data_IF_330871625651
#
_entry.id   IF_330871625651
#
_cell.length_a   1.000
_cell.length_b   1.000
_cell.length_c   1.000
_cell.angle_alpha   90.00
_cell.angle_beta   90.00
_cell.angle_gamma   90.00
#
_symmetry.space_group_name_H-M   'P 1'
#
loop_
_entity.id
_entity.type
_entity.pdbx_description
1 polymer ?
#
# COMPACT_ATOMS: atom_id res chain seq x y z
N UNK A 1 -8.38 23.70 -12.49
CA UNK A 1 -7.45 23.15 -11.44
C UNK A 1 -6.01 23.68 -11.54
N UNK A 2 -5.85 24.39 -10.33
CA UNK A 2 -4.84 25.51 -10.35
C UNK A 2 -3.46 25.11 -9.36
N UNK A 3 -3.24 23.53 -9.92
CA UNK A 3 -2.11 22.93 -9.82
C UNK A 3 -0.86 22.38 -10.91
N UNK A 4 -1.28 23.06 -11.90
CA UNK A 4 -0.71 23.15 -13.26
C UNK A 4 0.83 23.42 -12.94
N UNK A 5 1.55 22.09 -12.93
CA UNK A 5 2.98 22.00 -13.16
C UNK A 5 4.29 22.12 -12.08
N UNK A 6 3.20 21.74 -10.73
CA UNK A 6 3.58 21.41 -9.45
C UNK A 6 4.09 20.39 -8.82
N UNK A 7 2.81 19.36 -9.57
CA UNK A 7 3.14 17.56 -9.28
C UNK A 7 2.55 16.77 -10.62
N UNK A 8 3.37 15.93 -10.68
CA UNK A 8 2.93 15.02 -11.46
C UNK A 8 1.67 14.18 -10.86
N UNK A 9 0.58 14.39 -12.40
CA UNK A 9 -0.69 13.74 -11.95
C UNK A 9 -0.85 12.56 -10.95
N UNK A 10 0.20 11.67 -11.24
CA UNK A 10 0.26 10.06 -10.58
C UNK A 10 1.33 9.78 -9.38
N UNK A 11 1.24 11.62 -8.85
CA UNK A 11 2.09 11.66 -7.78
C UNK A 11 0.77 11.97 -6.05
N UNK A 12 1.11 12.56 -5.55
CA UNK A 12 0.34 12.85 -4.17
C UNK A 12 -1.11 13.12 -4.49
N UNK A 13 -1.36 12.40 -3.56
CA UNK A 13 -3.01 11.54 -3.52
C UNK A 13 -3.56 10.51 -4.61
N UNK A 14 -2.53 10.07 -5.33
CA UNK A 14 -3.31 9.28 -6.59
C UNK A 14 -2.64 7.78 -5.76
N UNK A 15 -2.96 6.17 -5.99
CA UNK A 15 -3.01 5.20 -5.94
C UNK A 15 -1.57 4.77 -6.66
N UNK A 16 -0.97 5.46 -7.43
CA UNK A 16 0.68 4.84 -7.23
C UNK A 16 1.44 5.15 -7.12
N UNK A 17 2.51 4.23 -7.05
CA UNK A 17 3.89 4.30 -6.32
C UNK A 17 4.49 6.00 -5.61
N UNK A 18 4.64 6.64 -7.06
CA UNK A 18 4.79 8.19 -6.89
C UNK A 18 4.00 8.94 -5.57
N UNK A 19 3.25 8.65 -5.08
CA UNK A 19 2.28 8.84 -4.28
C UNK A 19 1.56 8.17 -3.01
N UNK A 20 2.63 7.24 -3.10
CA UNK A 20 2.69 6.43 -1.99
C UNK A 20 3.77 5.66 -1.15
N UNK A 21 4.87 5.26 -2.29
CA UNK A 21 6.28 5.03 -1.93
C UNK A 21 6.97 6.35 -0.82
N UNK A 22 7.37 5.70 0.01
CA UNK A 22 8.06 6.65 0.57
C UNK A 22 9.38 6.21 1.48
N UNK A 23 10.71 6.40 1.80
CA UNK A 23 11.57 5.53 2.29
C UNK A 23 11.14 5.47 4.31
N UNK A 24 11.34 4.36 4.71
CA UNK A 24 11.25 3.98 5.84
C UNK A 24 12.58 4.16 6.28
N UNK A 25 13.02 4.34 7.21
CA UNK A 25 14.85 4.23 7.79
C UNK A 25 14.48 4.79 9.61
N UNK A 26 15.33 3.67 10.06
CA UNK A 26 15.60 3.38 11.50
C UNK A 26 17.18 3.21 11.86
N UNK A 27 17.29 4.01 12.90
CA UNK A 27 18.94 3.96 13.05
C UNK A 27 18.71 4.11 15.11
N UNK A 28 19.63 3.33 15.42
CA UNK A 28 19.95 3.46 16.59
C UNK A 28 21.00 2.23 17.04
N UNK A 29 22.32 2.99 17.18
CA UNK A 29 23.81 2.77 17.28
C UNK A 29 23.78 1.46 18.22
N UNK A 30 24.45 0.99 17.65
CA UNK A 30 24.60 -0.53 18.54
C UNK A 30 23.53 -1.58 18.98
N UNK A 31 22.23 -1.17 18.19
CA UNK A 31 20.98 -1.93 18.16
C UNK A 31 20.53 -2.69 16.90
N UNK A 32 20.80 -1.86 15.61
CA UNK A 32 20.39 -1.63 14.62
C UNK A 32 21.54 -2.24 13.29
N UNK A 33 21.39 -3.11 13.07
CA UNK A 33 23.13 -3.52 12.05
C UNK A 33 22.55 -2.55 11.38
N UNK A 34 23.42 -1.71 10.31
CA UNK A 34 23.19 -1.13 9.21
C UNK A 34 23.48 -2.42 7.61
N UNK A 35 21.73 -1.73 7.48
CA UNK A 35 21.79 -2.58 5.95
C UNK A 35 20.57 -1.79 5.38
N UNK A 36 20.05 -2.05 3.95
CA UNK A 36 18.89 -1.79 3.03
C UNK A 36 17.97 -2.95 2.43
N UNK A 37 16.83 -2.77 2.91
CA UNK A 37 16.00 -3.48 2.31
C UNK A 37 14.77 -2.90 1.35
N UNK A 38 15.15 -3.87 -0.01
CA UNK A 38 14.02 -2.88 -1.07
C UNK A 38 13.14 -3.95 -1.63
N UNK A 39 13.04 -4.88 -1.55
CA UNK A 39 12.32 -6.00 -1.60
C UNK A 39 11.15 -6.73 -0.41
N UNK A 40 11.01 -6.26 0.33
CA UNK A 40 10.35 -6.69 1.44
C UNK A 40 8.61 -5.65 1.12
N UNK A 41 8.00 -6.41 1.49
CA UNK A 41 6.38 -5.44 1.56
C UNK A 41 6.22 -5.24 2.98
N UNK A 42 6.79 -3.55 2.96
CA UNK A 42 6.59 -2.11 4.05
C UNK A 42 5.28 -1.52 4.31
N UNK A 43 4.73 -1.25 4.83
CA UNK A 43 3.57 0.32 5.45
C UNK A 43 4.35 1.14 6.62
N UNK A 44 3.97 2.11 6.05
CA UNK A 44 4.00 2.87 7.54
C UNK A 44 2.88 2.62 8.95
N UNK A 45 2.53 1.56 8.65
CA UNK A 45 1.55 1.37 9.81
C UNK A 45 3.01 0.37 10.75
N UNK A 46 3.73 -0.22 10.18
CA UNK A 46 4.79 -1.20 10.83
C UNK A 46 5.79 0.01 11.94
N UNK A 47 5.66 1.06 11.56
CA UNK A 47 6.96 2.38 12.52
C UNK A 47 6.66 2.07 13.94
N UNK A 48 5.30 1.68 14.46
CA UNK A 48 4.78 1.66 15.80
C UNK A 48 5.20 0.98 16.23
N UNK A 49 4.72 -0.34 15.89
CA UNK A 49 5.23 -1.95 16.11
C UNK A 49 6.51 -2.18 16.41
N UNK A 50 7.47 -1.92 15.62
CA UNK A 50 8.69 -1.95 15.94
C UNK A 50 9.61 -0.79 16.60
N UNK A 51 8.66 0.64 16.73
CA UNK A 51 9.62 0.93 17.80
C UNK A 51 9.10 0.61 18.62
N UNK A 52 7.68 0.20 19.42
CA UNK A 52 7.35 -0.40 20.77
C UNK A 52 8.36 -1.44 20.79
N UNK A 53 8.44 -2.43 20.12
CA UNK A 53 9.67 -3.92 20.48
C UNK A 53 10.35 -3.20 20.49
N UNK A 54 11.53 -2.32 20.12
CA UNK A 54 12.88 -1.61 19.92
C UNK A 54 13.04 -1.56 21.10
N UNK A 55 11.83 -0.84 22.15
CA UNK A 55 11.93 -0.34 23.30
C UNK A 55 11.58 -1.57 24.54
N UNK A 56 11.36 -2.59 23.95
CA UNK A 56 10.65 -3.58 24.94
C UNK A 56 9.35 -3.27 25.71
N UNK A 57 8.70 -2.70 24.33
CA UNK A 57 7.02 -2.49 25.31
C UNK A 57 6.25 -3.41 24.02
N UNK A 58 5.22 -4.07 24.80
CA UNK A 58 4.25 -4.55 24.25
C UNK A 58 3.60 -4.24 22.91
N UNK A 59 3.19 -4.71 22.10
CA UNK A 59 2.39 -4.33 20.98
C UNK A 59 1.38 -4.14 21.10
N UNK A 60 0.39 -3.28 21.84
CA UNK A 60 -1.40 -3.52 21.18
C UNK A 60 -1.84 -4.68 20.32
N UNK A 61 -2.89 -5.57 20.75
CA UNK A 61 -3.16 -6.31 19.33
C UNK A 61 -3.94 -5.93 18.26
N UNK A 62 -4.41 -4.73 18.20
CA UNK A 62 -4.93 -3.96 17.60
C UNK A 62 -4.37 -3.14 16.49
N UNK A 63 -3.05 -3.17 16.46
CA UNK A 63 -2.06 -2.54 15.30
C UNK A 63 -1.95 -3.85 14.31
N UNK A 64 -2.10 -3.37 12.78
CA UNK A 64 -1.88 -4.41 12.13
C UNK A 64 -0.78 -4.38 11.62
N UNK A 65 0.73 -3.40 11.94
CA UNK A 65 1.74 -3.47 11.51
C UNK A 65 2.64 -4.45 12.09
N UNK A 66 3.50 -4.76 11.23
CA UNK A 66 4.77 -5.85 11.97
C UNK A 66 5.85 -4.83 12.43
N UNK A 67 7.10 -5.67 12.99
CA UNK A 67 8.37 -5.17 13.15
C UNK A 67 8.82 -5.44 11.94
N UNK A 68 9.14 -4.59 11.39
CA UNK A 68 10.32 -4.64 10.03
C UNK A 68 11.42 -5.19 10.58
N UNK A 69 12.46 -5.06 11.75
CA UNK A 69 13.54 -5.59 12.18
C UNK A 69 13.57 -6.85 12.39
N UNK A 70 12.28 -7.78 12.24
CA UNK A 70 11.60 -9.25 12.58
C UNK A 70 11.43 -9.86 11.14
N UNK A 71 12.69 -10.73 10.89
CA UNK A 71 12.87 -11.31 9.18
C UNK A 71 11.67 -12.40 9.75
N UNK A 72 11.18 -12.77 10.29
CA UNK A 72 10.21 -13.91 10.45
C UNK A 72 8.56 -12.81 10.24
N UNK A 73 8.33 -12.09 10.73
CA UNK A 73 7.19 -11.25 10.44
C UNK A 73 7.53 -10.61 8.99
N UNK A 74 8.39 -10.29 8.78
CA UNK A 74 8.90 -9.90 6.88
C UNK A 74 8.16 -10.98 5.99
N UNK A 75 9.07 -12.16 6.59
CA UNK A 75 8.58 -13.19 5.17
C UNK A 75 7.11 -14.02 5.35
N UNK A 76 6.70 -13.74 6.45
CA UNK A 76 5.38 -13.96 6.95
C UNK A 76 4.17 -13.31 6.33
N UNK A 77 4.77 -11.22 5.72
CA UNK A 77 3.81 -10.87 4.95
C UNK A 77 3.35 -10.84 3.87
N UNK A 78 2.37 -11.26 3.37
CA UNK A 78 2.38 -11.71 1.95
C UNK A 78 1.42 -10.58 0.85
N UNK A 79 0.95 -9.64 2.27
CA UNK A 79 0.27 -8.72 1.30
C UNK A 79 0.68 -7.32 2.45
N UNK A 80 0.28 -6.05 0.99
CA UNK A 80 0.60 -4.20 1.87
C UNK A 80 -1.07 -4.18 1.30
N UNK A 81 -1.63 -3.41 2.21
CA UNK A 81 -2.80 -2.93 1.48
C UNK A 81 -3.40 -1.36 1.55
N UNK A 82 -3.75 -0.40 1.12
CA UNK A 82 -4.17 1.04 1.24
C UNK A 82 -5.37 1.39 0.29
N UNK A 83 -5.46 2.55 1.19
CA UNK A 83 -6.91 3.63 0.08
C UNK A 83 -6.80 4.61 0.50
N UNK A 84 -7.51 5.42 -1.01
CA UNK A 84 -7.24 6.79 -1.25
C UNK A 84 -8.54 7.18 -0.89
N UNK A 85 -8.65 8.60 0.26
CA UNK A 85 -10.12 8.92 0.15
C UNK A 85 -10.24 10.85 -0.88
N UNK A 86 -11.29 10.96 -0.99
CA UNK A 86 -11.34 12.39 -1.21
C UNK A 86 -10.74 13.69 0.34
N UNK A 87 -10.22 14.85 0.44
CA UNK A 87 -10.32 15.12 1.57
C UNK A 87 -11.75 15.47 2.56
N UNK A 88 -12.52 15.85 1.71
CA UNK A 88 -13.84 16.25 2.21
C UNK A 88 -14.75 15.42 2.27
N UNK A 89 -15.01 14.59 3.35
CA UNK A 89 -16.29 13.35 3.03
C UNK A 89 -16.94 13.43 4.14
N UNK A 90 -17.81 13.12 4.39
CA UNK A 90 -18.97 12.93 5.68
C UNK A 90 -19.40 11.46 6.20
N UNK A 91 -18.72 10.62 4.82
CA UNK A 91 -19.11 8.97 4.73
C UNK A 91 -17.89 8.22 4.10
N UNK A 92 -17.36 7.32 4.99
CA UNK A 92 -16.24 5.98 3.72
C UNK A 92 -16.84 6.14 2.46
N UNK A 93 -18.32 6.43 2.04
CA UNK A 93 -18.70 5.74 0.83
C UNK A 93 -18.70 6.72 0.17
N UNK A 94 -18.77 7.75 0.30
CA UNK A 94 -18.92 9.47 -0.28
C UNK A 94 -17.19 9.58 -0.49
N UNK A 95 -16.46 9.18 0.31
CA UNK A 95 -14.76 9.39 0.12
C UNK A 95 -14.10 8.95 -0.55
N UNK A 96 -14.03 7.31 -0.41
CA UNK A 96 -13.52 6.65 -0.67
C UNK A 96 -13.19 6.71 -2.70
N UNK A 97 -11.96 6.68 -3.28
CA UNK A 97 -11.68 6.78 -4.64
C UNK A 97 -10.97 5.37 -5.13
N UNK A 98 -9.93 4.80 -4.52
CA UNK A 98 -9.15 3.58 -4.68
C UNK A 98 -8.84 2.51 -3.36
N UNK A 99 -9.08 1.47 -3.88
CA UNK A 99 -8.11 0.50 -2.62
C UNK A 99 -7.74 -0.43 -3.25
N UNK A 100 -6.39 -0.62 -2.76
CA UNK A 100 -4.85 -0.88 -3.53
C UNK A 100 -4.41 -2.32 -2.84
N UNK A 101 -4.03 -3.50 -3.17
CA UNK A 101 -3.16 -4.29 -2.67
C UNK A 101 -1.86 -4.55 -3.51
N UNK A 102 -0.91 -4.54 -2.54
CA UNK A 102 0.42 -4.91 -2.76
C UNK A 102 1.02 -6.40 -3.01
N UNK A 103 1.46 -7.05 -3.12
CA UNK A 103 2.21 -8.57 -2.98
C UNK A 103 2.99 -8.18 -3.93
N UNK A 104 4.34 -9.09 -3.61
CA UNK A 104 5.54 -9.19 -4.87
C UNK A 104 5.04 -10.13 -6.10
N UNK A 105 5.65 -9.96 -7.03
CA UNK A 105 5.63 -8.74 -8.09
C UNK A 105 4.66 -7.86 -8.33
N UNK A 106 3.60 -7.71 -8.06
CA UNK A 106 2.12 -6.99 -8.22
C UNK A 106 1.62 -6.35 -7.48
N UNK A 107 1.27 -5.02 -8.05
CA UNK A 107 -0.10 -4.16 -7.43
C UNK A 107 -1.09 -4.19 -8.25
N UNK A 108 -2.47 -4.53 -7.34
CA UNK A 108 -3.70 -3.82 -7.99
C UNK A 108 -4.26 -2.55 -7.51
N UNK A 109 -4.62 -1.90 -8.05
CA UNK A 109 -6.11 -0.62 -8.19
C UNK A 109 -6.68 -0.61 -8.11
N UNK A 110 -7.85 -1.00 -7.31
CA UNK A 110 -9.15 -1.05 -7.79
C UNK A 110 -10.21 0.34 -7.21
N UNK A 111 -10.90 1.07 -8.39
CA UNK A 111 -11.42 2.34 -8.10
C UNK A 111 -12.95 1.82 -7.66
N UNK A 112 -12.88 3.06 -6.84
CA UNK A 112 -14.62 2.94 -6.24
C UNK A 112 -15.29 2.98 -7.50
N UNK A 113 -16.40 2.35 -7.76
CA UNK A 113 -17.38 2.62 -8.87
C UNK A 113 -18.09 3.20 -8.80
N UNK A 114 -18.75 3.99 -7.74
CA UNK A 114 -19.29 5.01 -7.09
C UNK A 114 -18.59 6.90 -7.65
N UNK A 115 -17.60 6.09 -6.64
CA UNK A 115 -16.61 7.83 -7.35
C UNK A 115 -15.94 7.50 -8.27
N UNK A 116 -15.54 7.15 -9.21
CA UNK A 116 -14.60 6.71 -10.06
C UNK A 116 -15.29 6.21 -11.24
N UNK A 117 -16.29 5.96 -11.53
CA UNK A 117 -17.48 5.40 -12.40
C UNK A 117 -16.66 5.05 -14.08
N UNK A 118 -15.33 5.86 -14.52
CA UNK A 118 -14.86 5.39 -15.62
C UNK A 118 -13.79 5.01 -15.51
N UNK A 119 -12.94 4.85 -14.51
CA UNK A 119 -11.87 3.90 -14.54
C UNK A 119 -12.14 2.68 -14.10
N UNK A 120 -10.89 2.02 -14.57
CA UNK A 120 -10.95 0.62 -14.56
C UNK A 120 -10.03 0.06 -13.52
N UNK A 121 -9.78 -0.87 -13.32
CA UNK A 121 -8.87 -1.74 -12.50
C UNK A 121 -7.67 -1.87 -13.17
N UNK A 122 -6.82 -1.80 -12.43
CA UNK A 122 -5.33 -1.77 -12.89
C UNK A 122 -4.37 -3.00 -12.29
N UNK A 123 -3.32 -2.85 -12.86
CA UNK A 123 -2.67 -4.29 -12.23
C UNK A 123 -1.14 -3.37 -13.01
N UNK A 124 -0.07 -3.81 -11.81
CA UNK A 124 1.09 -3.54 -12.55
C UNK A 124 2.56 -4.26 -11.40
N UNK A 125 3.21 -4.81 -12.72
CA UNK A 125 4.42 -5.60 -12.28
C UNK A 125 5.17 -4.26 -11.39
N UNK A 126 5.31 -3.98 -10.49
CA UNK A 126 6.31 -3.08 -9.63
C UNK A 126 7.97 -3.45 -9.93
N UNK A 127 7.99 -4.62 -10.09
CA UNK A 127 9.83 -4.84 -10.03
C UNK A 127 10.13 -4.86 -11.58
N UNK A 128 8.93 -5.23 -12.26
CA UNK A 128 9.42 -4.61 -14.01
C UNK A 128 8.77 -3.36 -14.65
N UNK A 129 7.78 -3.13 -14.11
CA UNK A 129 7.47 -1.47 -14.36
C UNK A 129 7.21 -0.67 -13.52
N UNK A 130 8.23 -0.41 -12.27
CA UNK A 130 8.40 0.79 -11.23
C UNK A 130 7.47 2.23 -11.37
N UNK A 131 7.47 2.69 -12.68
CA UNK A 131 6.74 3.55 -13.04
C UNK A 131 4.90 3.66 -13.58
N UNK A 132 5.27 2.14 -13.17
CA UNK A 132 3.12 1.73 -13.42
C UNK A 132 3.17 2.29 -15.10
N UNK A 133 3.62 2.12 -15.97
CA UNK A 133 3.19 2.38 -16.91
C UNK A 133 2.29 1.49 -18.00
N UNK A 134 2.55 -0.08 -17.53
CA UNK A 134 1.76 -0.85 -18.49
C UNK A 134 0.62 -1.84 -17.47
N UNK A 135 -0.41 -1.52 -17.81
CA UNK A 135 -1.60 -2.23 -16.97
C UNK A 135 -1.49 -3.45 -17.76
N UNK A 136 -1.80 -4.30 -16.69
CA UNK A 136 -1.78 -5.67 -17.44
C UNK A 136 -3.03 -6.54 -17.25
N UNK A 137 -4.06 -5.89 -16.15
CA UNK A 137 -5.02 -5.93 -15.94
C UNK A 137 -6.01 -6.85 -16.57
N UNK A 138 -6.11 -6.67 -17.84
CA UNK A 138 -6.56 -7.74 -19.41
C UNK A 138 -5.66 -8.96 -19.70
N UNK A 139 -4.21 -8.83 -19.40
CA UNK A 139 -3.67 -9.96 -20.02
C UNK A 139 -3.19 -10.47 -18.82
N UNK A 140 -3.91 -10.81 -17.32
CA UNK A 140 -4.03 -11.34 -16.74
C UNK A 140 -4.76 -11.66 -14.92
N UNK A 141 -5.85 -11.82 -15.76
CA UNK A 141 -7.12 -11.64 -14.79
C UNK A 141 -7.51 -12.92 -13.88
N UNK A 142 -6.50 -13.78 -14.03
CA UNK A 142 -6.49 -14.84 -12.68
C UNK A 142 -5.42 -13.87 -11.73
N UNK A 143 -4.51 -13.09 -12.05
CA UNK A 143 -3.93 -12.28 -10.55
C UNK A 143 -5.03 -11.43 -10.00
N UNK A 144 -5.47 -10.68 -11.19
CA UNK A 144 -6.42 -9.75 -10.57
C UNK A 144 -7.67 -10.59 -10.23
N UNK A 145 -7.75 -11.31 -9.91
CA UNK A 145 -8.72 -11.85 -9.11
C UNK A 145 -8.13 -12.11 -7.79
N UNK A 146 -6.98 -13.15 -7.86
CA UNK A 146 -6.54 -13.36 -6.66
C UNK A 146 -6.35 -12.38 -6.01
N UNK A 147 -5.94 -11.19 -6.51
CA UNK A 147 -5.28 -9.99 -5.38
C UNK A 147 -6.84 -9.49 -5.10
N UNK A 148 -7.79 -9.15 -5.67
CA UNK A 148 -9.58 -8.84 -5.30
C UNK A 148 -9.60 -10.07 -4.39
N UNK A 149 -9.75 -11.06 -4.02
CA UNK A 149 -10.36 -11.08 -3.33
C UNK A 149 -9.23 -11.51 -2.03
N UNK A 150 -7.76 -11.27 -1.55
CA UNK A 150 -6.97 -10.85 -1.04
C UNK A 150 -7.72 -9.12 -0.11
N UNK A 151 -7.93 -8.25 -1.38
CA UNK A 151 -8.15 -6.97 -0.89
C UNK A 151 -9.95 -7.15 -0.11
N UNK A 152 -10.79 -7.80 -0.92
CA UNK A 152 -12.08 -8.09 -0.24
C UNK A 152 -12.08 -8.73 1.15
N UNK A 153 -11.57 -9.40 1.47
CA UNK A 153 -11.23 -10.31 2.93
C UNK A 153 -10.36 -9.21 3.83
N UNK A 154 -9.83 -8.25 3.10
CA UNK A 154 -8.75 -7.38 3.95
C UNK A 154 -9.78 -6.63 4.43
N UNK A 155 -10.81 -5.83 3.87
CA UNK A 155 -11.57 -5.11 4.34
C UNK A 155 -12.30 -4.42 3.02
N UNK A 156 -13.82 -4.59 3.30
CA UNK A 156 -15.08 -4.52 2.27
C UNK A 156 -15.46 -2.91 3.11
N UNK A 157 -16.13 -2.22 2.12
CA UNK A 157 -16.04 -0.97 2.16
C UNK A 157 -17.99 -1.14 2.87
N UNK A 158 -18.32 -2.32 1.91
CA UNK A 158 -20.08 -2.76 1.50
C UNK A 158 -20.41 -3.47 2.77
N UNK A 159 -19.37 -4.07 3.60
CA UNK A 159 -20.21 -4.68 4.69
C UNK A 159 -19.94 -3.66 6.54
#
# INVERSE_FOLDING_TARGET
NENDGAYNPISKQSPYDFGLRTPIMYKWKGKITPGMDTLSLTSSLDMVPTVLELLGMERPKELDGINVLDDNEVKSREAVFGEIYNHDFNTIEEGLKYRMVMTNPYKLIVPDPKNRPNEKIQLYNIFKDPFEQVNLADERPEVVDDLRNKLEASWNPKL
#
